data_IF_463434649604
#
_entry.id   IF_463434649604
#
_cell.length_a   1.000
_cell.length_b   1.000
_cell.length_c   1.000
_cell.angle_alpha   90.00
_cell.angle_beta   90.00
_cell.angle_gamma   90.00
#
_symmetry.space_group_name_H-M   'P 1'
#
loop_
_entity.id
_entity.type
_entity.pdbx_description
1 polymer ?
#
# COMPACT_ATOMS: atom_id res chain seq x y z
N UNK A 1 -5.57 8.87 -5.49
CA UNK A 1 -5.14 9.53 -6.72
C UNK A 1 -4.15 10.37 -6.37
N UNK A 2 -3.61 10.29 -5.21
CA UNK A 2 -2.28 11.70 -5.06
C UNK A 2 -1.63 10.71 -3.40
N UNK A 3 -0.28 10.83 -3.49
CA UNK A 3 0.31 10.22 -2.44
C UNK A 3 -0.05 10.88 -0.83
N UNK A 4 -0.61 12.07 -0.66
CA UNK A 4 -0.76 12.70 0.55
C UNK A 4 -2.61 11.80 0.75
N UNK A 5 -3.17 11.70 -0.12
CA UNK A 5 -4.59 10.78 0.47
C UNK A 5 -4.37 9.35 0.16
N UNK A 6 -3.36 8.46 -0.88
CA UNK A 6 -2.93 7.22 -0.45
C UNK A 6 -2.74 7.09 0.78
N UNK A 7 -1.83 7.92 1.54
CA UNK A 7 -1.16 7.92 2.52
C UNK A 7 -2.41 7.82 3.86
N UNK A 8 -2.90 9.05 3.87
CA UNK A 8 -4.48 8.95 4.89
C UNK A 8 -5.14 7.84 4.45
N UNK A 9 -4.99 6.97 3.69
CA UNK A 9 -6.46 6.11 3.49
C UNK A 9 -5.81 4.68 3.80
N UNK A 10 -4.19 4.48 3.82
CA UNK A 10 -3.30 3.51 4.40
C UNK A 10 -3.55 3.56 5.80
N UNK A 11 -3.08 4.51 6.74
CA UNK A 11 -3.36 4.51 7.72
C UNK A 11 -4.63 3.89 8.53
N UNK A 12 -5.04 3.61 8.05
CA UNK A 12 -6.25 2.31 8.36
C UNK A 12 -5.82 1.23 8.74
N UNK A 13 -4.64 0.65 7.82
CA UNK A 13 -4.67 -0.61 7.85
C UNK A 13 -3.15 -0.84 9.09
N UNK A 14 -2.60 0.68 8.67
CA UNK A 14 -1.14 0.90 9.56
C UNK A 14 -1.97 0.46 11.19
N UNK A 15 -2.85 1.39 11.39
CA UNK A 15 -3.26 1.16 12.81
C UNK A 15 -3.94 -0.61 12.88
N UNK A 16 -4.48 -1.64 12.21
CA UNK A 16 -4.75 -2.62 12.10
C UNK A 16 -3.69 -2.90 12.41
N UNK A 17 -2.58 -2.95 12.68
CA UNK A 17 -1.60 -3.75 12.17
C UNK A 17 -0.69 -3.30 13.58
N UNK A 18 -0.73 -2.32 14.14
CA UNK A 18 0.09 -1.76 15.27
C UNK A 18 -1.64 -2.42 16.36
N UNK A 19 -2.69 -2.24 16.16
CA UNK A 19 -3.47 -2.49 17.16
C UNK A 19 -3.34 -4.73 17.34
N UNK A 20 -3.02 -5.04 16.58
CA UNK A 20 -2.47 -6.80 16.11
C UNK A 20 -1.58 -6.49 16.97
N UNK A 21 -0.62 -5.93 16.94
CA UNK A 21 0.50 -6.56 17.64
C UNK A 21 0.94 -6.21 18.80
N UNK A 22 -0.32 -5.10 19.16
CA UNK A 22 -0.30 -4.82 20.88
C UNK A 22 -1.41 -5.38 21.62
N UNK A 23 -1.92 -6.48 20.76
CA UNK A 23 -2.87 -7.38 21.40
C UNK A 23 -4.59 -7.20 21.42
N UNK A 24 -4.38 -5.59 20.84
CA UNK A 24 -5.91 -5.72 20.76
C UNK A 24 -6.21 -5.51 19.33
N UNK A 25 -6.73 -6.70 18.95
CA UNK A 25 -7.06 -6.99 17.32
C UNK A 25 -8.33 -6.48 17.29
N UNK A 26 -9.26 -5.56 16.18
CA UNK A 26 -10.66 -5.10 16.12
C UNK A 26 -10.57 -4.89 14.54
N UNK A 27 -12.49 -4.51 14.06
CA UNK A 27 -11.94 -3.90 12.81
C UNK A 27 -11.17 -3.33 12.39
N UNK A 28 -11.34 -2.86 11.02
CA UNK A 28 -10.57 -2.47 10.46
C UNK A 28 -10.62 -0.84 10.59
N UNK A 29 -10.05 0.29 11.45
CA UNK A 29 -10.62 1.35 11.76
C UNK A 29 -10.58 2.45 10.57
N UNK A 30 -11.32 3.65 10.74
CA UNK A 30 -10.81 4.56 9.41
C UNK A 30 -9.67 5.35 9.49
N UNK A 31 -9.11 6.01 8.57
CA UNK A 31 -8.02 6.53 8.29
C UNK A 31 -7.95 8.11 9.22
N UNK A 32 -6.69 7.90 9.40
CA UNK A 32 -6.40 9.23 10.50
C UNK A 32 -5.45 10.32 9.94
N UNK A 33 -5.40 11.32 9.43
CA UNK A 33 -4.49 12.10 9.08
C UNK A 33 -3.09 12.49 9.55
N UNK A 34 -1.90 11.90 9.59
CA UNK A 34 -0.65 12.22 10.03
C UNK A 34 -0.46 11.08 11.11
N UNK A 35 -0.90 9.82 10.65
CA UNK A 35 -1.52 8.51 11.95
C UNK A 35 0.48 8.56 12.23
N UNK A 36 0.91 8.62 10.93
CA UNK A 36 2.92 8.17 11.97
C UNK A 36 3.39 8.98 12.64
N UNK A 37 2.57 10.12 12.79
CA UNK A 37 3.24 11.19 13.65
C UNK A 37 2.51 11.16 14.99
N UNK A 38 1.54 10.53 15.24
CA UNK A 38 0.39 10.12 16.75
C UNK A 38 1.35 8.94 17.32
N UNK A 39 1.95 8.15 16.93
CA UNK A 39 2.26 6.95 17.35
C UNK A 39 3.45 6.72 17.75
N UNK A 40 4.35 6.10 18.45
CA UNK A 40 5.59 6.18 18.90
C UNK A 40 6.80 5.91 18.01
N UNK A 41 8.13 5.35 18.70
CA UNK A 41 8.73 5.12 17.91
C UNK A 41 9.17 3.56 17.86
N UNK A 42 8.73 2.64 18.56
CA UNK A 42 8.38 0.76 18.91
C UNK A 42 7.07 1.44 17.30
N UNK A 43 5.77 1.71 17.44
CA UNK A 43 4.80 1.34 16.49
C UNK A 43 5.51 2.23 15.24
N UNK A 44 6.22 2.71 14.86
CA UNK A 44 6.71 3.52 13.69
C UNK A 44 8.20 2.32 13.08
N UNK A 45 8.77 1.86 14.46
CA UNK A 45 9.61 1.10 13.77
C UNK A 45 8.83 -0.34 13.31
N UNK A 46 8.06 -0.77 13.99
CA UNK A 46 7.01 -1.99 13.45
C UNK A 46 6.46 -1.72 11.98
N UNK A 47 6.07 -0.03 11.71
CA UNK A 47 5.14 -0.22 10.40
C UNK A 47 6.39 -0.26 9.51
N UNK A 48 7.57 0.00 9.96
CA UNK A 48 8.84 0.27 8.32
C UNK A 48 9.00 -1.31 8.33
N UNK A 49 9.30 -1.90 9.11
CA UNK A 49 9.72 -3.29 9.06
C UNK A 49 8.41 -4.15 8.29
N UNK A 50 7.17 -3.69 7.89
CA UNK A 50 6.29 -4.37 7.32
C UNK A 50 5.68 -3.75 5.95
N UNK A 51 6.54 -2.36 5.68
CA UNK A 51 6.10 -1.27 4.56
C UNK A 51 6.84 -1.97 3.72
N UNK A 52 8.41 -2.87 3.55
CA UNK A 52 9.26 -2.63 3.18
C UNK A 52 8.43 -3.43 2.06
N UNK A 53 7.51 -3.85 1.76
CA UNK A 53 7.08 -4.65 1.03
C UNK A 53 5.95 -4.22 0.04
N UNK A 54 5.83 -2.71 0.58
CA UNK A 54 4.39 -2.13 0.23
C UNK A 54 4.45 -0.98 -0.53
N UNK A 55 3.61 -0.45 -1.55
CA UNK A 55 3.83 1.00 -2.61
C UNK A 55 2.52 1.20 -1.90
N UNK A 56 2.80 2.36 -1.17
CA UNK A 56 1.47 3.49 -1.00
C UNK A 56 1.44 4.66 -1.85
N UNK A 57 0.86 5.31 -2.92
CA UNK A 57 0.94 6.67 -3.39
C UNK A 57 -0.16 6.83 -4.14
N UNK A 58 0.56 7.48 -5.06
CA UNK A 58 -0.13 8.01 -6.53
C UNK A 58 -0.01 6.91 -7.55
N UNK A 59 -0.49 6.80 -8.18
CA UNK A 59 -0.22 5.69 -9.64
C UNK A 59 1.02 5.97 -10.21
N UNK A 60 1.85 7.07 -9.49
CA UNK A 60 3.41 6.91 -10.41
C UNK A 60 4.14 6.08 -8.81
N UNK A 61 3.86 6.48 -8.09
CA UNK A 61 4.51 6.19 -6.60
C UNK A 61 4.40 4.42 -7.15
N UNK A 62 3.21 4.05 -6.61
CA UNK A 62 2.82 2.85 -6.85
C UNK A 62 3.39 1.77 -8.34
N UNK A 63 3.78 2.24 -9.56
CA UNK A 63 3.97 1.55 -10.44
C UNK A 63 5.55 1.61 -10.32
N UNK A 64 6.08 2.69 -9.96
CA UNK A 64 7.55 2.58 -9.78
C UNK A 64 8.07 1.47 -8.48
N UNK A 65 7.47 1.45 -7.17
CA UNK A 65 7.24 0.72 -6.47
C UNK A 65 6.80 -0.94 -7.09
N UNK A 66 6.16 -0.82 -7.99
CA UNK A 66 6.13 -2.33 -8.28
C UNK A 66 7.34 -2.49 -8.85
N UNK A 67 7.80 -1.90 -9.93
CA UNK A 67 8.62 -1.90 -10.97
C UNK A 67 9.72 -2.51 -9.52
N UNK A 68 10.22 -1.52 -8.65
CA UNK A 68 11.27 -1.99 -8.28
C UNK A 68 11.05 -3.19 -7.70
N UNK A 69 10.18 -3.38 -6.72
CA UNK A 69 9.77 -4.75 -6.61
C UNK A 69 10.02 -6.33 -7.04
N UNK A 70 9.30 -5.68 -8.70
CA UNK A 70 9.30 -6.93 -9.49
C UNK A 70 11.13 -7.19 -9.99
N UNK A 71 12.15 -6.33 -10.16
CA UNK A 71 13.00 -6.40 -10.79
C UNK A 71 14.08 -7.06 -9.63
N UNK A 72 14.02 -6.47 -8.07
CA UNK A 72 14.83 -6.99 -6.99
C UNK A 72 14.21 -8.46 -6.48
N UNK A 73 13.27 -9.07 -6.77
CA UNK A 73 12.70 -10.50 -6.70
C UNK A 73 12.52 -11.34 -7.70
N UNK A 74 12.66 -10.76 -8.94
CA UNK A 74 11.81 -11.95 -10.09
C UNK A 74 11.14 -12.21 -9.89
N UNK A 75 9.98 -11.46 -9.10
CA UNK A 75 8.68 -12.68 -9.32
C UNK A 75 7.62 -12.47 -10.71
N UNK A 76 6.68 -12.98 -11.56
CA UNK A 76 6.33 -13.81 -12.31
C UNK A 76 5.05 -12.91 -11.82
N UNK A 77 4.56 -13.49 -10.87
CA UNK A 77 3.16 -12.97 -10.13
C UNK A 77 3.11 -12.34 -9.06
N UNK A 78 2.41 -10.77 -9.15
CA UNK A 78 2.17 -10.12 -8.14
C UNK A 78 1.15 -10.47 -7.44
N UNK A 79 0.72 -10.81 -5.60
CA UNK A 79 -0.48 -10.83 -5.11
C UNK A 79 -0.82 -9.93 -4.45
N UNK A 80 -1.73 -8.64 -4.71
CA UNK A 80 -1.77 -7.72 -3.89
C UNK A 80 -3.11 -7.54 -2.74
N UNK A 81 -2.83 -7.29 -1.67
CA UNK A 81 -3.80 -6.75 -0.30
C UNK A 81 -3.91 -5.00 -0.38
N UNK A 82 -4.93 -4.38 -0.42
CA UNK A 82 -5.24 -3.30 -0.16
C UNK A 82 -6.39 -3.27 1.07
N UNK A 83 -6.15 -2.76 1.96
CA UNK A 83 -7.15 -2.66 3.22
C UNK A 83 -7.08 -1.27 3.66
N UNK A 84 -7.89 -0.78 3.07
CA UNK A 84 -8.99 0.59 2.85
C UNK A 84 -10.37 0.63 3.54
N UNK A 85 -10.38 1.34 4.79
CA UNK A 85 -11.68 1.31 5.15
C UNK A 85 -12.70 1.71 4.34
N UNK A 86 -12.84 2.92 3.81
CA UNK A 86 -13.97 3.11 2.46
C UNK A 86 -14.30 2.11 1.63
N UNK A 87 -14.75 1.36 1.09
CA UNK A 87 -15.07 0.71 -0.02
C UNK A 87 -14.62 1.06 -1.13
N UNK A 88 -15.41 2.05 -1.56
CA UNK A 88 -15.60 2.59 -2.98
C UNK A 88 -13.57 3.27 -3.11
N UNK A 89 -13.44 3.78 -2.33
CA UNK A 89 -11.81 4.11 -2.12
C UNK A 89 -10.81 2.95 -2.36
N UNK A 90 -11.12 1.75 -1.85
CA UNK A 90 -10.81 0.32 -2.04
C UNK A 90 -10.81 -0.24 -3.36
N UNK A 91 -12.02 0.19 -4.19
CA UNK A 91 -12.08 -0.36 -5.32
C UNK A 91 -11.54 0.38 -6.32
N UNK A 92 -11.53 1.95 -6.03
CA UNK A 92 -10.81 2.40 -6.90
C UNK A 92 -9.84 2.23 -6.51
N UNK A 93 -8.91 2.04 -5.87
CA UNK A 93 -7.47 1.44 -5.38
C UNK A 93 -7.25 0.43 -6.15
N UNK A 94 -8.15 -0.51 -6.45
CA UNK A 94 -7.82 -1.94 -7.18
C UNK A 94 -7.62 -1.27 -8.62
N UNK A 95 -8.93 -0.56 -9.46
CA UNK A 95 -8.87 -0.44 -10.71
C UNK A 95 -7.41 0.24 -11.06
N UNK A 96 -6.85 1.25 -10.26
CA UNK A 96 -6.06 1.83 -10.89
C UNK A 96 -5.13 1.37 -10.80
N UNK A 97 -4.47 0.03 -9.67
CA UNK A 97 -3.26 -0.91 -9.76
C UNK A 97 -3.86 -1.97 -10.98
N UNK A 98 -4.91 -2.09 -11.31
CA UNK A 98 -5.48 -2.74 -13.01
C UNK A 98 -4.49 -1.99 -13.95
N UNK A 99 -4.89 -1.01 -13.72
CA UNK A 99 -3.86 0.13 -14.86
C UNK A 99 -2.60 0.11 -15.06
N UNK A 100 -2.17 0.02 -14.08
CA UNK A 100 -0.77 0.05 -13.65
C UNK A 100 -0.04 -1.39 -14.09
N UNK A 101 -0.78 -2.73 -14.27
CA UNK A 101 -0.70 -3.80 -14.37
C UNK A 101 -0.38 -4.29 -15.76
N UNK A 102 -1.66 -3.17 -16.66
CA UNK A 102 -1.87 -3.10 -18.02
C UNK A 102 -0.33 -2.12 -18.17
N UNK A 103 -0.35 -1.26 -17.78
CA UNK A 103 0.84 -0.67 -18.27
C UNK A 103 2.26 -1.27 -18.66
N UNK A 104 2.65 -1.45 -17.53
CA UNK A 104 3.68 -2.36 -17.59
C UNK A 104 3.91 -4.02 -18.37
N UNK A 105 2.54 -4.61 -18.28
CA UNK A 105 2.75 -5.50 -19.16
C UNK A 105 3.47 -4.94 -20.82
N UNK A 106 2.36 -3.76 -21.11
CA UNK A 106 2.62 -3.34 -22.49
C UNK A 106 4.22 -3.22 -22.51
N UNK A 107 5.21 -2.40 -21.50
CA UNK A 107 6.25 -2.38 -21.79
C UNK A 107 7.26 -3.50 -21.96
N UNK A 108 6.45 -4.77 -21.28
CA UNK A 108 7.33 -5.81 -21.28
C UNK A 108 7.16 -6.23 -22.70
N UNK A 109 5.96 -6.40 -22.86
CA UNK A 109 6.18 -6.56 -24.75
C UNK A 109 6.71 -6.22 -25.59
N UNK A 110 6.93 -4.59 -25.53
CA UNK A 110 7.45 -3.49 -26.49
C UNK A 110 9.24 -3.87 -26.50
N UNK A 111 9.74 -4.81 -25.13
CA UNK A 111 11.33 -4.83 -25.42
C UNK A 111 11.34 -6.43 -25.27
N UNK A 112 10.51 -7.35 -26.00
CA UNK A 112 10.71 -8.66 -26.10
C UNK A 112 10.61 -8.40 -28.11
#
# INVERSE_FOLDING_TARGET
DTDEEANFRASSWQQAFVNLRSGRPGRLPPPVKNYRSTVGPAENALLDSVLSCSAVGSVETVRDGMRAFIERTGADELMVTSQVFDHAARLRSYELLAGIREELASETLSKA
#
